data_IF_618083092064
#
_entry.id   IF_618083092064
#
_cell.length_a   1.000
_cell.length_b   1.000
_cell.length_c   1.000
_cell.angle_alpha   90.00
_cell.angle_beta   90.00
_cell.angle_gamma   90.00
#
_symmetry.space_group_name_H-M   'P 1'
#
loop_
_entity.id
_entity.type
_entity.pdbx_description
1 polymer ?
#
# COMPACT_ATOMS: atom_id res chain seq x y z
N UNK A 1 -6.22 39.44 60.15
CA UNK A 1 -7.52 38.29 59.64
C UNK A 1 -6.74 38.23 57.99
N UNK A 2 -6.50 36.52 58.31
CA UNK A 2 -5.90 36.06 57.14
C UNK A 2 -6.46 35.11 56.42
N UNK A 3 -6.71 35.36 55.10
CA UNK A 3 -7.83 35.22 54.25
C UNK A 3 -7.07 34.03 53.58
N UNK A 4 -8.09 32.38 54.22
CA UNK A 4 -7.01 31.54 53.05
C UNK A 4 -7.43 31.09 51.67
N UNK A 5 -6.02 30.95 50.92
CA UNK A 5 -6.26 30.73 49.50
C UNK A 5 -6.21 29.36 49.34
N UNK A 6 -7.87 29.72 48.96
CA UNK A 6 -8.34 28.13 48.54
C UNK A 6 -7.52 27.54 47.23
N UNK A 7 -6.65 26.55 47.53
CA UNK A 7 -5.63 25.67 46.61
C UNK A 7 -6.82 25.01 45.64
N UNK A 8 -6.89 25.81 44.15
CA UNK A 8 -7.05 25.25 43.02
C UNK A 8 -6.62 24.01 42.78
N UNK A 9 -7.39 22.91 42.51
CA UNK A 9 -6.59 21.52 41.85
C UNK A 9 -5.91 21.57 40.70
N UNK A 10 -4.36 21.16 40.78
CA UNK A 10 -3.82 22.12 39.48
C UNK A 10 -4.47 20.74 38.50
N UNK A 11 -4.68 20.72 37.17
CA UNK A 11 -5.55 20.43 36.15
C UNK A 11 -4.49 19.51 34.93
N UNK A 12 -4.38 18.10 35.91
CA UNK A 12 -4.34 16.90 35.02
C UNK A 12 -4.34 17.08 33.45
N UNK A 13 -3.34 17.28 32.79
CA UNK A 13 -3.40 17.33 31.34
C UNK A 13 -3.25 16.15 30.75
N UNK A 14 -4.74 15.50 30.57
CA UNK A 14 -4.88 14.52 29.89
C UNK A 14 -3.65 14.24 28.53
N UNK A 15 -2.72 13.54 28.45
CA UNK A 15 -1.63 13.36 28.09
C UNK A 15 -2.69 12.13 27.12
N UNK A 16 -2.32 12.06 26.23
CA UNK A 16 -3.23 11.52 25.26
C UNK A 16 -2.46 10.33 25.00
N UNK A 17 -3.65 9.20 25.52
CA UNK A 17 -3.88 7.69 25.61
C UNK A 17 -2.90 7.55 24.18
N UNK A 18 -1.38 6.95 23.93
CA UNK A 18 -1.35 6.25 23.39
C UNK A 18 -1.51 5.21 23.24
N UNK A 19 -2.78 4.51 21.98
CA UNK A 19 -3.16 3.70 21.94
C UNK A 19 -2.05 2.26 21.74
N UNK A 20 -2.47 1.47 22.53
CA UNK A 20 -2.32 0.10 22.92
C UNK A 20 -2.47 -0.55 21.87
N UNK A 21 -1.51 -0.91 20.71
CA UNK A 21 -2.30 -1.42 19.52
C UNK A 21 -1.58 -2.95 20.16
N UNK A 22 -2.69 -3.63 19.78
CA UNK A 22 -2.20 -4.70 19.99
C UNK A 22 -1.27 -5.75 19.46
N UNK A 23 -0.67 -6.32 19.82
CA UNK A 23 0.84 -6.90 19.59
C UNK A 23 0.66 -8.15 18.69
N UNK A 24 -0.28 -8.69 17.87
CA UNK A 24 -0.19 -9.94 16.99
C UNK A 24 0.00 -9.71 15.64
N UNK A 25 0.66 -8.31 15.02
CA UNK A 25 0.81 -8.11 14.21
C UNK A 25 2.36 -7.78 13.44
N UNK A 26 3.01 -8.41 12.58
CA UNK A 26 4.30 -8.10 12.47
C UNK A 26 4.86 -7.02 11.98
N UNK A 27 6.17 -6.18 12.12
CA UNK A 27 5.70 -4.88 11.71
C UNK A 27 6.20 -4.56 10.10
N UNK A 28 4.99 -3.86 9.30
CA UNK A 28 4.38 -3.97 8.39
C UNK A 28 5.59 -2.58 7.49
N UNK A 29 6.64 -2.91 6.80
CA UNK A 29 7.15 -2.08 5.80
C UNK A 29 6.66 -1.92 4.70
N UNK A 30 6.55 -0.83 4.02
CA UNK A 30 6.04 -1.00 3.05
C UNK A 30 7.15 -0.27 2.03
N UNK A 31 7.28 -1.12 0.94
CA UNK A 31 7.98 -0.58 -0.16
C UNK A 31 7.83 0.11 -1.17
N UNK A 32 7.11 -0.12 -2.39
CA UNK A 32 6.52 0.72 -3.08
C UNK A 32 4.73 0.36 -2.99
N UNK A 33 3.72 1.34 -3.64
CA UNK A 33 2.45 1.68 -3.43
C UNK A 33 1.86 1.97 -5.02
N UNK A 34 1.47 1.21 -5.34
CA UNK A 34 0.52 1.25 -6.73
C UNK A 34 -1.01 2.65 -6.73
N UNK A 35 -0.48 3.79 -6.30
CA UNK A 35 -1.52 4.95 -6.33
C UNK A 35 -2.09 5.11 -7.60
N UNK A 36 -1.59 4.69 -8.57
CA UNK A 36 -2.55 4.29 -9.99
C UNK A 36 -3.51 4.09 -9.91
N UNK A 37 -3.24 2.74 -9.44
CA UNK A 37 -4.11 1.49 -9.72
C UNK A 37 -6.05 1.78 -8.64
N UNK A 38 -5.12 2.27 -7.36
CA UNK A 38 -6.30 2.90 -6.48
C UNK A 38 -7.64 4.35 -7.36
N UNK A 39 -6.55 4.47 -8.32
CA UNK A 39 -7.62 5.68 -9.09
C UNK A 39 -7.94 5.16 -10.01
N UNK A 40 -7.59 4.33 -10.71
CA UNK A 40 -7.88 4.02 -12.04
C UNK A 40 -8.94 2.90 -12.06
N UNK A 41 -9.03 2.18 -11.05
CA UNK A 41 -9.53 0.81 -10.46
C UNK A 41 -10.64 0.90 -9.70
N UNK A 42 -11.82 0.90 -9.35
CA UNK A 42 -12.65 0.32 -7.63
C UNK A 42 -12.63 -1.19 -7.87
N UNK A 43 -11.75 -0.92 -6.48
CA UNK A 43 -11.23 -2.59 -5.79
C UNK A 43 -12.74 -3.19 -5.00
N UNK A 44 -12.44 -4.53 -5.43
CA UNK A 44 -13.36 -5.55 -5.27
C UNK A 44 -13.27 -6.53 -3.89
N UNK A 45 -11.70 -6.65 -4.28
CA UNK A 45 -11.46 -7.84 -3.30
C UNK A 45 -10.06 -7.67 -3.08
N UNK A 46 -9.36 -8.04 -2.09
CA UNK A 46 -7.79 -7.55 -1.79
C UNK A 46 -7.16 -9.12 -1.30
N UNK A 47 -6.03 -9.48 -1.69
CA UNK A 47 -5.02 -10.61 -1.37
C UNK A 47 -4.08 -10.18 -0.81
N UNK A 48 -3.21 -11.19 -0.28
CA UNK A 48 -2.28 -11.06 0.38
C UNK A 48 -1.45 -12.42 -0.98
N UNK A 49 -0.58 -12.17 -0.91
CA UNK A 49 0.09 -13.00 -1.62
C UNK A 49 2.19 -12.69 -1.63
N UNK A 50 2.28 -14.32 -1.28
CA UNK A 50 4.03 -14.54 -1.48
C UNK A 50 4.56 -14.13 -2.72
N UNK A 51 5.70 -13.88 -2.85
CA UNK A 51 6.78 -13.41 -3.79
C UNK A 51 7.12 -14.61 -4.49
N UNK A 52 7.55 -14.98 -5.43
CA UNK A 52 9.05 -16.03 -5.59
C UNK A 52 9.80 -14.82 -6.63
N UNK A 53 11.06 -14.52 -5.45
CA UNK A 53 12.00 -13.31 -5.68
C UNK A 53 13.72 -14.12 -6.01
N UNK A 54 14.42 -14.00 -6.78
CA UNK A 54 15.66 -13.75 -6.35
C UNK A 54 16.49 -12.91 -5.58
N UNK A 55 17.35 -13.94 -4.77
CA UNK A 55 18.36 -12.89 -3.91
C UNK A 55 18.31 -11.45 -3.74
N UNK A 56 18.88 -11.19 -5.51
CA UNK A 56 19.21 -9.50 -5.74
C UNK A 56 18.02 -8.89 -5.97
N UNK A 57 16.83 -9.40 -6.04
CA UNK A 57 15.43 -8.62 -5.98
C UNK A 57 15.20 -8.58 -4.72
N UNK A 58 15.25 -9.33 -3.96
CA UNK A 58 15.38 -8.36 -2.10
C UNK A 58 16.08 -7.73 -1.99
N UNK A 59 17.37 -7.66 -2.54
CA UNK A 59 18.06 -6.35 -1.93
C UNK A 59 17.92 -5.08 -2.92
N UNK A 60 17.55 -4.96 -4.03
CA UNK A 60 16.89 -3.98 -4.47
C UNK A 60 15.45 -3.72 -4.05
N UNK A 61 14.80 -4.69 -3.76
CA UNK A 61 13.76 -4.15 -3.13
C UNK A 61 13.84 -3.17 -1.51
N UNK A 62 14.88 -4.16 -0.91
CA UNK A 62 15.17 -3.20 0.45
C UNK A 62 15.73 -1.62 0.10
N UNK A 63 16.14 -1.54 -0.98
CA UNK A 63 16.64 -0.11 -1.38
C UNK A 63 15.61 0.61 -1.76
N UNK A 64 14.65 0.07 -2.00
CA UNK A 64 13.01 1.21 -1.97
C UNK A 64 12.79 1.85 -3.61
N UNK A 65 13.41 0.77 -4.26
CA UNK A 65 13.26 1.90 -5.81
C UNK A 65 12.44 0.56 -7.06
N UNK A 66 11.26 0.50 -5.94
CA UNK A 66 10.45 -0.22 -7.18
C UNK A 66 9.50 0.13 -7.78
N UNK A 67 8.87 -0.43 -8.85
CA UNK A 67 7.78 0.36 -9.29
C UNK A 67 6.64 -0.55 -9.69
N UNK A 68 5.53 -0.44 -9.82
CA UNK A 68 3.87 -1.37 -9.49
C UNK A 68 3.30 -0.59 -10.66
N UNK A 69 3.69 0.32 -11.53
CA UNK A 69 2.48 1.16 -12.01
C UNK A 69 2.06 0.78 -12.97
N UNK A 70 2.42 -0.08 -14.10
CA UNK A 70 1.84 -1.09 -15.18
C UNK A 70 1.72 -2.81 -15.11
N UNK A 71 2.00 -2.93 -13.62
CA UNK A 71 2.38 -4.00 -13.41
C UNK A 71 1.08 -5.14 -13.22
N UNK A 72 0.15 -6.45 -13.67
CA UNK A 72 -0.99 -7.17 -13.61
C UNK A 72 -0.37 -8.33 -13.12
N UNK A 73 -2.00 -8.98 -12.83
CA UNK A 73 -1.63 -10.23 -12.46
C UNK A 73 -2.08 -11.04 -13.48
N UNK A 74 -1.32 -12.25 -14.10
CA UNK A 74 -2.23 -13.19 -14.73
C UNK A 74 -2.21 -14.17 -14.21
N UNK A 75 -3.16 -15.23 -14.24
CA UNK A 75 -3.12 -16.69 -13.81
C UNK A 75 -3.25 -17.34 -15.06
N UNK A 76 -2.19 -18.26 -14.94
CA UNK A 76 -2.23 -19.47 -16.03
C UNK A 76 -2.19 -20.71 -15.62
N UNK A 77 -2.76 -22.08 -15.83
CA UNK A 77 -2.60 -23.37 -15.18
C UNK A 77 -2.64 -23.48 -13.99
N UNK A 78 -3.80 -22.55 -13.25
CA UNK A 78 -4.00 -22.51 -11.80
C UNK A 78 -2.53 -22.37 -11.29
N UNK A 79 -1.88 -21.10 -11.75
CA UNK A 79 -0.86 -20.13 -11.44
C UNK A 79 -0.60 -19.09 -11.49
N UNK A 80 -1.01 -18.33 -10.06
CA UNK A 80 -0.47 -16.48 -10.40
C UNK A 80 0.85 -16.16 -10.48
N UNK A 81 0.63 -15.37 -11.81
CA UNK A 81 1.91 -14.78 -11.98
C UNK A 81 1.93 -13.67 -12.42
N UNK A 82 2.46 -12.41 -11.64
CA UNK A 82 2.93 -10.59 -11.70
C UNK A 82 3.78 -10.81 -12.47
N UNK A 83 3.39 -9.70 -13.46
CA UNK A 83 3.81 -9.39 -15.01
C UNK A 83 4.46 -8.03 -14.89
N UNK A 84 4.97 -6.99 -15.52
CA UNK A 84 5.49 -5.38 -15.60
C UNK A 84 5.57 -5.25 -14.21
N UNK A 85 5.80 -5.39 -13.39
CA UNK A 85 6.90 -5.20 -12.08
C UNK A 85 7.87 -4.69 -12.13
N UNK A 86 8.23 -3.75 -12.23
CA UNK A 86 9.56 -3.08 -12.00
C UNK A 86 10.60 -3.09 -10.98
N UNK A 87 11.20 -4.04 -10.84
CA UNK A 87 12.80 -4.02 -10.05
C UNK A 87 13.59 -3.60 -10.12
N UNK A 88 14.25 -2.64 -10.38
CA UNK A 88 16.02 -2.32 -10.79
C UNK A 88 16.78 -3.63 -10.35
N UNK A 89 17.49 -3.90 -11.28
CA UNK A 89 18.58 -4.59 -10.94
C UNK A 89 19.77 -4.11 -10.08
N UNK A 90 20.15 -5.00 -8.87
CA UNK A 90 21.31 -4.71 -8.11
C UNK A 90 22.63 -3.91 -8.20
N UNK A 91 23.04 -2.90 -7.80
CA UNK A 91 24.26 -2.21 -8.75
C UNK A 91 25.17 -2.94 -7.98
N UNK A 92 25.58 -3.40 -6.84
CA UNK A 92 26.21 -4.16 -6.28
C UNK A 92 26.39 -5.90 -6.86
N UNK A 93 25.02 -6.06 -7.45
CA UNK A 93 25.33 -7.18 -8.54
C UNK A 93 26.07 -7.29 -9.59
N UNK A 94 26.90 -8.38 -9.55
CA UNK A 94 27.81 -8.43 -10.70
C UNK A 94 27.25 -9.61 -11.73
N UNK A 95 27.12 -10.87 -12.17
CA UNK A 95 27.01 -11.50 -13.12
C UNK A 95 25.64 -12.09 -12.86
N UNK A 96 25.22 -12.06 -11.49
CA UNK A 96 23.79 -12.59 -11.25
C UNK A 96 22.94 -11.82 -11.25
N UNK A 97 22.75 -11.08 -11.76
CA UNK A 97 21.70 -10.06 -11.50
C UNK A 97 20.19 -10.54 -12.24
N UNK A 98 19.18 -10.24 -12.12
CA UNK A 98 17.67 -10.16 -12.47
C UNK A 98 17.44 -9.32 -13.85
N UNK A 99 16.19 -9.92 -14.44
CA UNK A 99 15.75 -8.60 -15.33
C UNK A 99 15.01 -7.87 -15.10
N UNK A 100 15.19 -6.86 -14.67
CA UNK A 100 13.61 -5.73 -14.10
C UNK A 100 12.45 -6.17 -13.84
N UNK A 101 12.12 -6.36 -14.94
CA UNK A 101 10.83 -6.95 -15.44
C UNK A 101 10.43 -8.27 -15.81
N UNK A 102 11.45 -9.31 -14.76
CA UNK A 102 10.59 -10.86 -14.59
C UNK A 102 9.55 -10.89 -14.64
N UNK A 103 8.72 -12.10 -15.34
CA UNK A 103 7.54 -12.38 -14.94
C UNK A 103 7.78 -13.00 -13.20
N UNK A 104 7.23 -12.68 -12.17
CA UNK A 104 7.15 -13.37 -10.49
C UNK A 104 5.90 -14.21 -10.62
N UNK A 105 6.29 -15.82 -9.54
CA UNK A 105 5.40 -16.20 -9.74
C UNK A 105 4.63 -16.24 -7.92
N UNK A 106 3.25 -16.03 -7.83
CA UNK A 106 2.93 -15.25 -6.61
C UNK A 106 2.59 -16.42 -5.78
N UNK A 107 2.78 -16.76 -4.38
CA UNK A 107 2.05 -17.72 -3.87
C UNK A 107 0.76 -17.19 -3.29
N UNK A 108 -0.28 -18.17 -3.66
CA UNK A 108 -1.88 -17.54 -2.81
C UNK A 108 -2.42 -19.27 -2.38
N UNK A 109 -3.39 -19.20 -1.61
CA UNK A 109 -4.35 -20.69 -2.16
C UNK A 109 -4.91 -21.23 -2.55
N UNK A 110 -5.32 -22.46 -3.02
CA UNK A 110 -5.87 -22.85 -4.55
C UNK A 110 -6.90 -22.19 -4.20
N UNK A 111 -8.05 -22.22 -2.89
CA UNK A 111 -9.28 -21.79 -3.22
C UNK A 111 -9.27 -19.94 -3.77
N UNK A 112 -8.22 -19.06 -3.26
CA UNK A 112 -8.35 -18.00 -4.09
C UNK A 112 -7.67 -17.71 -5.41
N UNK A 113 -6.88 -18.40 -6.11
CA UNK A 113 -6.39 -18.66 -6.96
C UNK A 113 -7.36 -19.34 -7.94
N UNK A 114 -8.41 -20.11 -7.64
CA UNK A 114 -9.67 -20.30 -8.23
C UNK A 114 -10.93 -19.33 -8.70
N UNK A 115 -10.82 -18.66 -6.97
CA UNK A 115 -12.07 -17.21 -7.20
C UNK A 115 -11.49 -16.20 -8.55
N UNK A 116 -10.15 -16.39 -8.26
CA UNK A 116 -9.42 -15.31 -8.96
C UNK A 116 -9.50 -15.55 -10.46
N UNK A 117 -9.74 -16.73 -10.80
CA UNK A 117 -9.53 -16.95 -12.27
C UNK A 117 -11.26 -16.86 -12.67
N UNK A 118 -11.94 -17.54 -12.00
CA UNK A 118 -13.62 -17.26 -12.19
C UNK A 118 -14.00 -16.13 -12.69
N UNK A 119 -13.48 -15.15 -11.75
CA UNK A 119 -13.40 -13.78 -11.60
C UNK A 119 -13.11 -12.69 -12.88
N UNK A 120 -11.72 -13.31 -12.89
CA UNK A 120 -11.05 -12.83 -14.51
C UNK A 120 -12.00 -12.81 -15.52
N UNK A 121 -12.35 -14.19 -15.56
CA UNK A 121 -12.98 -14.68 -16.94
C UNK A 121 -13.81 -13.53 -16.87
N UNK A 122 -14.48 -12.76 -16.05
CA UNK A 122 -15.61 -12.17 -16.12
C UNK A 122 -15.51 -11.13 -16.64
N UNK A 123 -16.18 -10.20 -17.39
CA UNK A 123 -16.15 -8.98 -18.00
C UNK A 123 -15.91 -8.06 -17.89
N UNK A 124 -14.49 -7.11 -17.52
CA UNK A 124 -14.32 -5.93 -17.14
C UNK A 124 -13.63 -5.93 -15.74
N UNK A 125 -13.48 -7.26 -15.55
CA UNK A 125 -12.52 -7.40 -13.95
C UNK A 125 -11.16 -7.91 -14.70
N UNK A 126 -10.06 -7.24 -13.84
CA UNK A 126 -8.57 -6.96 -14.09
C UNK A 126 -8.05 -7.41 -12.90
N UNK A 127 -7.18 -8.08 -12.53
CA UNK A 127 -6.04 -8.51 -11.24
C UNK A 127 -4.79 -7.64 -11.35
N UNK A 128 -5.00 -6.53 -10.60
CA UNK A 128 -4.00 -5.29 -10.23
C UNK A 128 -3.26 -5.54 -8.93
N UNK A 129 -1.86 -5.15 -8.49
CA UNK A 129 -0.77 -5.09 -7.69
C UNK A 129 -1.10 -3.65 -6.87
N UNK A 130 -1.79 -3.77 -6.12
CA UNK A 130 -1.62 -2.47 -5.08
C UNK A 130 -0.85 -2.18 -4.15
N UNK A 131 0.17 -3.13 -3.40
CA UNK A 131 1.51 -2.22 -2.96
C UNK A 131 2.30 -3.86 -2.80
N UNK A 132 3.35 -3.65 -2.64
CA UNK A 132 4.77 -4.65 -1.98
C UNK A 132 5.05 -3.83 -1.02
N UNK A 133 5.53 -5.13 0.28
CA UNK A 133 5.82 -5.14 1.56
C UNK A 133 6.31 -5.63 2.34
N UNK A 134 7.21 -5.83 3.02
CA UNK A 134 7.96 -6.55 3.75
C UNK A 134 7.17 -6.99 5.39
N UNK A 135 6.55 -8.41 6.07
CA UNK A 135 6.54 -8.56 6.78
C UNK A 135 6.96 -9.75 7.57
N UNK A 136 7.88 -9.94 8.68
CA UNK A 136 8.09 -10.85 8.99
C UNK A 136 9.57 -11.10 8.03
N UNK A 137 10.05 -9.90 7.82
CA UNK A 137 11.22 -10.01 6.98
C UNK A 137 10.59 -10.98 5.51
N UNK A 138 9.70 -11.49 5.43
CA UNK A 138 9.64 -11.56 3.72
C UNK A 138 8.59 -10.61 3.08
N UNK A 139 8.98 -10.74 1.64
CA UNK A 139 8.41 -9.89 0.88
C UNK A 139 7.20 -10.44 0.71
N UNK A 140 5.85 -9.45 0.48
CA UNK A 140 4.68 -10.20 0.40
C UNK A 140 4.07 -8.92 -0.53
N UNK A 141 2.89 -9.47 -1.91
CA UNK A 141 2.54 -8.00 -2.52
C UNK A 141 0.39 -8.34 -2.27
N UNK A 142 0.06 -7.18 -2.11
CA UNK A 142 -1.32 -7.13 -2.21
C UNK A 142 -1.47 -6.88 -3.87
N UNK A 143 -2.80 -8.12 -3.75
CA UNK A 143 -3.15 -8.15 -4.96
C UNK A 143 -4.68 -7.58 -4.98
N UNK A 144 -5.14 -7.16 -6.12
CA UNK A 144 -6.53 -7.06 -5.64
C UNK A 144 -7.48 -7.18 -7.41
N UNK A 145 -8.27 -7.63 -6.77
CA UNK A 145 -9.46 -7.81 -8.16
C UNK A 145 -10.07 -6.41 -8.24
N UNK A 146 -9.95 -5.85 -9.35
CA UNK A 146 -10.13 -4.42 -9.82
C UNK A 146 -10.98 -4.24 -10.86
N UNK A 147 -12.33 -3.36 -10.84
CA UNK A 147 -13.26 -3.49 -12.05
C UNK A 147 -12.50 -2.01 -12.49
N UNK A 148 -12.22 -1.25 -13.91
CA UNK A 148 -11.96 -0.05 -14.68
C UNK A 148 -13.08 0.91 -14.61
N UNK A 149 -12.70 1.70 -13.49
CA UNK A 149 -14.01 3.07 -13.31
C UNK A 149 -14.13 4.02 -14.49
N UNK A 150 -15.45 4.18 -15.03
CA UNK A 150 -15.82 4.99 -15.68
C UNK A 150 -15.22 6.23 -15.52
N UNK A 151 -14.98 7.02 -17.10
CA UNK A 151 -14.02 8.20 -16.81
C UNK A 151 -14.66 9.46 -15.81
N UNK A 152 -16.44 9.24 -15.71
CA UNK A 152 -16.95 10.02 -14.62
C UNK A 152 -16.23 9.84 -13.64
N UNK A 153 -16.38 8.79 -13.02
CA UNK A 153 -15.99 8.83 -11.57
C UNK A 153 -14.68 8.81 -11.25
N UNK A 154 -13.44 8.78 -12.26
CA UNK A 154 -12.27 9.38 -12.19
C UNK A 154 -11.81 10.80 -11.81
N UNK A 155 -12.95 10.96 -12.58
CA UNK A 155 -13.16 12.90 -12.39
C UNK A 155 -13.67 13.17 -11.14
N UNK A 156 -14.28 12.81 -10.87
CA UNK A 156 -14.80 13.05 -9.50
C UNK A 156 -14.02 12.43 -7.93
N UNK A 157 -13.20 10.86 -8.68
CA UNK A 157 -11.91 11.18 -7.29
C UNK A 157 -11.21 11.84 -7.72
N UNK A 158 -10.82 13.03 -8.51
CA UNK A 158 -9.64 13.88 -8.60
C UNK A 158 -10.22 14.93 -7.99
N UNK A 159 -11.14 15.42 -8.10
CA UNK A 159 -11.78 16.55 -7.70
C UNK A 159 -12.08 16.25 -6.60
N UNK A 160 -12.45 15.56 -5.67
CA UNK A 160 -12.44 15.36 -4.12
C UNK A 160 -10.96 15.46 -3.54
N UNK A 161 -10.20 14.77 -4.17
CA UNK A 161 -8.87 14.31 -3.42
C UNK A 161 -7.90 15.92 -3.67
N UNK A 162 -8.32 16.89 -4.63
CA UNK A 162 -8.16 18.04 -4.68
C UNK A 162 -8.65 18.90 -3.51
N UNK A 163 -10.02 18.77 -3.24
CA UNK A 163 -10.89 19.54 -2.18
C UNK A 163 -9.86 19.17 -1.01
N UNK A 164 -10.29 17.95 -0.75
CA UNK A 164 -9.64 17.69 0.30
C UNK A 164 -7.97 17.87 0.81
N UNK A 165 -7.44 17.98 0.07
CA UNK A 165 -6.13 18.70 -0.43
C UNK A 165 -5.97 20.01 0.13
N UNK A 166 -6.78 20.81 -0.35
CA UNK A 166 -7.02 22.27 -0.04
C UNK A 166 -7.23 22.58 1.29
N UNK A 167 -8.43 21.77 1.48
CA UNK A 167 -9.00 21.84 2.91
C UNK A 167 -7.58 21.30 3.91
N UNK A 168 -6.29 20.62 3.99
CA UNK A 168 -5.98 19.95 4.77
C UNK A 168 -4.73 21.20 4.64
N UNK A 169 -4.40 21.45 3.57
CA UNK A 169 -3.46 23.09 3.71
C UNK A 169 -3.68 24.03 4.23
N UNK A 170 -5.30 24.31 4.07
CA UNK A 170 -5.98 25.42 4.79
C UNK A 170 -5.61 25.70 6.62
N UNK A 171 -6.36 24.25 6.65
CA UNK A 171 -6.19 23.88 8.28
C UNK A 171 -4.74 24.06 9.15
N UNK A 172 -4.20 22.97 8.14
CA UNK A 172 -2.28 23.48 8.66
C UNK A 172 -1.98 24.88 8.71
N UNK A 173 -2.48 25.81 7.74
CA UNK A 173 -1.74 27.22 7.92
C UNK A 173 -2.37 27.44 9.25
N UNK A 174 -3.63 27.38 9.63
CA UNK A 174 -4.55 27.68 10.41
C UNK A 174 -3.63 27.45 12.03
N UNK A 175 -3.55 26.49 12.23
CA UNK A 175 -2.72 25.72 13.15
C UNK A 175 -1.44 26.25 13.37
N UNK A 176 -0.47 26.52 12.09
CA UNK A 176 0.45 26.89 12.58
C UNK A 176 0.89 28.40 12.49
N UNK A 177 -0.27 29.37 12.22
CA UNK A 177 -0.96 31.02 13.02
C UNK A 177 -0.70 31.02 14.37
N UNK A 178 -1.74 29.74 14.74
CA UNK A 178 -2.42 29.43 15.97
C UNK A 178 -0.94 29.10 16.87
N UNK A 179 0.14 28.14 16.78
CA UNK A 179 1.41 27.85 17.41
C UNK A 179 2.70 29.51 17.09
N UNK A 180 1.85 30.10 16.42
CA UNK A 180 3.23 30.96 16.59
C UNK A 180 3.13 32.31 17.39
N UNK A 181 2.41 32.04 18.50
CA UNK A 181 1.91 33.19 19.53
C UNK A 181 2.04 32.79 20.54
#
# INVERSE_FOLDING_TARGET
>A
MYVPKESQPKQGGTAGAKARDGEKGGKRKIVAQNKKARHDYAIIDTFEAGLVLMGTEVKSLREGRTSLTDGFVQIDRGEAWLHNAHIPEYHQGSWTNHSARRKRKLLLHREEIDKLEAKSQETGHTIVPLALYFKDGRAKAEIALARGKKEYDKRQTLREKQDRRESDRAIAAAKRRQRGV
#
